data_IF_293669036369
#
_entry.id   IF_293669036369
#
_cell.length_a   1.000
_cell.length_b   1.000
_cell.length_c   1.000
_cell.angle_alpha   90.00
_cell.angle_beta   90.00
_cell.angle_gamma   90.00
#
_symmetry.space_group_name_H-M   'P 1'
#
loop_
_entity.id
_entity.type
_entity.pdbx_description
1 polymer ?
#
# COMPACT_ATOMS: atom_id res chain seq x y z
N UNK A 1 -14.42 22.39 31.51
CA UNK A 1 -14.06 21.23 30.46
C UNK A 1 -14.54 19.93 30.93
N UNK A 2 -14.76 19.08 29.41
CA UNK A 2 -15.36 18.07 29.30
C UNK A 2 -14.54 17.00 30.31
N UNK A 3 -15.46 15.85 30.79
CA UNK A 3 -14.71 14.33 30.86
C UNK A 3 -13.68 14.15 30.29
N UNK A 4 -14.03 13.85 28.79
CA UNK A 4 -13.09 13.84 27.90
C UNK A 4 -11.36 14.29 27.51
N UNK A 5 -11.56 15.42 27.95
CA UNK A 5 -10.91 16.77 28.35
C UNK A 5 -9.88 16.29 28.96
N UNK A 6 -10.54 16.01 30.10
CA UNK A 6 -10.15 15.83 31.54
C UNK A 6 -8.91 14.45 31.44
N UNK A 7 -9.77 13.25 31.09
CA UNK A 7 -9.16 12.22 30.57
C UNK A 7 -7.64 12.29 29.46
N UNK A 8 -7.71 12.81 28.13
CA UNK A 8 -6.87 13.30 27.65
C UNK A 8 -5.57 13.91 28.58
N UNK A 9 -5.78 15.23 29.30
CA UNK A 9 -5.02 15.98 30.28
C UNK A 9 -3.93 14.84 30.95
N UNK A 10 -4.86 13.92 31.58
CA UNK A 10 -4.24 13.12 32.51
C UNK A 10 -3.02 11.90 31.77
N UNK A 11 -3.87 11.89 30.70
CA UNK A 11 -3.12 10.63 29.40
C UNK A 11 -1.50 11.03 29.25
N UNK A 12 -1.73 12.53 28.82
CA UNK A 12 -0.73 13.32 28.31
C UNK A 12 0.07 13.61 29.59
N UNK A 13 -0.15 13.66 30.61
CA UNK A 13 0.59 14.11 31.76
C UNK A 13 1.32 13.03 32.18
N UNK A 14 0.66 11.81 32.32
CA UNK A 14 1.58 10.11 32.73
C UNK A 14 2.52 10.15 31.54
N UNK A 15 2.16 10.26 30.55
CA UNK A 15 3.07 10.06 29.08
C UNK A 15 4.46 10.99 28.95
N UNK A 16 4.57 11.79 29.96
CA UNK A 16 5.41 13.36 29.57
C UNK A 16 6.70 12.61 30.83
N UNK A 17 5.63 11.79 31.61
CA UNK A 17 6.78 11.48 33.06
C UNK A 17 7.88 10.20 32.61
N UNK A 18 7.41 9.80 31.27
CA UNK A 18 8.59 8.43 30.89
C UNK A 18 9.25 8.92 29.58
N UNK A 19 8.66 9.89 28.96
CA UNK A 19 9.28 11.23 27.68
C UNK A 19 9.77 12.15 28.05
N UNK A 20 10.98 12.48 28.86
CA UNK A 20 11.73 13.63 29.66
C UNK A 20 12.06 14.47 28.73
N UNK A 21 12.20 14.07 27.29
CA UNK A 21 12.86 15.00 26.44
C UNK A 21 11.39 15.31 25.88
N UNK A 22 9.93 14.95 25.79
CA UNK A 22 9.28 15.73 25.59
C UNK A 22 8.43 16.76 26.31
N UNK A 23 8.80 16.45 27.83
CA UNK A 23 8.62 17.22 28.65
C UNK A 23 9.14 18.66 28.55
N UNK A 24 10.42 18.49 28.53
CA UNK A 24 11.43 19.30 28.12
C UNK A 24 10.90 20.48 27.26
N UNK A 25 10.89 20.04 26.00
CA UNK A 25 10.67 20.46 24.70
C UNK A 25 8.93 21.17 25.20
N UNK A 26 8.12 20.73 25.75
CA UNK A 26 7.18 21.51 25.69
C UNK A 26 6.81 22.69 27.28
N UNK A 27 8.08 22.51 27.84
CA UNK A 27 8.46 23.11 28.81
C UNK A 27 8.65 24.78 28.46
N UNK A 28 10.08 24.38 26.88
CA UNK A 28 10.34 24.82 26.03
C UNK A 28 9.37 25.81 25.40
N UNK A 29 8.34 25.41 24.64
CA UNK A 29 7.58 25.98 24.22
C UNK A 29 6.92 25.19 22.80
N UNK A 30 7.21 24.06 22.85
CA UNK A 30 6.44 22.91 21.66
C UNK A 30 4.72 22.97 21.99
N UNK A 31 3.92 23.42 21.12
CA UNK A 31 2.47 23.16 20.91
C UNK A 31 1.84 22.30 21.86
N UNK A 32 0.87 22.06 22.43
CA UNK A 32 0.28 21.23 23.42
C UNK A 32 -0.49 20.12 22.03
N UNK A 33 -0.72 20.89 20.93
CA UNK A 33 -1.62 19.86 20.52
C UNK A 33 -0.82 18.84 19.30
N UNK A 34 0.65 19.12 19.36
CA UNK A 34 1.66 18.12 18.89
C UNK A 34 2.30 17.36 20.00
N UNK A 35 2.33 17.45 21.16
CA UNK A 35 2.57 17.09 22.32
C UNK A 35 1.20 15.83 22.39
N UNK A 36 0.26 16.44 22.58
CA UNK A 36 -0.87 15.29 22.96
C UNK A 36 -0.82 14.33 21.93
N UNK A 37 -0.36 14.87 20.60
CA UNK A 37 -0.28 13.65 19.75
C UNK A 37 0.85 13.08 19.87
N UNK A 38 2.06 13.42 20.11
CA UNK A 38 3.75 12.63 20.12
C UNK A 38 3.73 11.67 21.27
N UNK A 39 2.82 11.92 22.29
CA UNK A 39 2.59 11.24 23.35
C UNK A 39 1.81 9.92 23.26
N UNK A 40 1.15 9.21 22.04
CA UNK A 40 0.45 8.46 21.83
C UNK A 40 0.86 7.77 20.92
N UNK A 41 2.78 7.66 20.56
CA UNK A 41 3.34 6.82 19.49
C UNK A 41 4.87 7.15 20.34
N UNK A 42 5.19 8.28 20.54
CA UNK A 42 6.52 8.38 21.46
C UNK A 42 7.32 7.33 22.26
N UNK A 43 7.99 6.86 22.62
CA UNK A 43 8.79 5.71 24.02
C UNK A 43 10.15 6.57 24.01
N UNK A 44 10.39 5.88 25.17
CA UNK A 44 11.75 6.88 25.65
C UNK A 44 12.69 6.49 24.33
N UNK A 45 12.83 5.59 23.39
CA UNK A 45 13.98 4.97 22.66
C UNK A 45 13.66 5.68 21.26
N UNK A 46 12.62 6.69 21.23
CA UNK A 46 11.70 7.30 19.58
C UNK A 46 11.88 8.94 20.04
N UNK A 47 11.93 8.98 21.15
CA UNK A 47 11.38 10.34 21.36
C UNK A 47 12.06 11.53 20.33
N UNK A 48 13.40 11.44 20.58
CA UNK A 48 14.01 12.64 20.08
C UNK A 48 14.01 12.49 18.21
N UNK A 49 13.71 11.63 17.71
CA UNK A 49 13.43 11.00 16.24
C UNK A 49 12.25 12.42 16.29
N UNK A 50 10.87 11.56 17.34
CA UNK A 50 9.87 12.61 17.29
C UNK A 50 9.85 13.77 17.22
N UNK A 51 10.69 14.63 18.10
CA UNK A 51 10.71 15.88 18.69
C UNK A 51 11.85 16.53 17.42
N UNK A 52 12.69 16.00 16.96
CA UNK A 52 13.22 16.86 15.84
C UNK A 52 12.18 16.78 14.41
N UNK A 53 11.72 15.52 13.95
CA UNK A 53 10.45 15.73 13.65
C UNK A 53 9.06 16.65 13.61
N UNK A 54 8.85 16.90 15.03
CA UNK A 54 7.69 17.81 15.43
C UNK A 54 8.32 19.45 15.19
N UNK A 55 9.62 19.39 15.19
CA UNK A 55 10.24 20.86 15.20
C UNK A 55 10.46 21.35 14.02
N UNK A 56 10.31 20.85 13.10
CA UNK A 56 10.31 20.87 11.44
C UNK A 56 9.25 20.53 10.47
N UNK A 57 7.92 20.18 11.52
CA UNK A 57 6.55 19.67 10.67
C UNK A 57 5.40 21.08 11.57
N UNK A 58 4.94 20.90 10.57
CA UNK A 58 3.55 21.57 10.88
C UNK A 58 2.07 20.65 12.08
N UNK A 59 1.22 21.17 12.68
CA UNK A 59 0.83 20.30 13.64
C UNK A 59 0.07 19.61 12.75
N UNK A 60 -0.43 20.03 11.70
CA UNK A 60 -1.45 18.44 10.74
C UNK A 60 -0.98 17.80 10.46
N UNK A 61 0.55 17.91 9.88
CA UNK A 61 1.85 17.01 9.49
C UNK A 61 1.98 15.88 10.45
N UNK A 62 2.64 16.54 11.73
CA UNK A 62 2.81 15.88 13.14
C UNK A 62 0.96 15.00 13.06
N UNK A 63 0.30 14.98 13.20
CA UNK A 63 -1.19 14.61 13.08
C UNK A 63 -1.36 13.55 12.51
N UNK A 64 -1.31 13.47 11.08
CA UNK A 64 -0.92 12.57 10.42
C UNK A 64 -0.06 11.64 10.28
N UNK A 65 1.65 11.93 10.52
CA UNK A 65 2.37 10.79 10.85
C UNK A 65 2.28 10.14 12.24
N UNK A 66 1.70 10.82 13.24
CA UNK A 66 1.04 9.72 14.51
C UNK A 66 -0.07 9.05 13.97
N UNK A 67 -0.81 9.69 13.40
CA UNK A 67 -2.17 8.53 12.89
C UNK A 67 -1.82 7.42 12.32
N UNK A 68 -0.78 7.19 11.75
CA UNK A 68 -0.27 5.81 11.00
C UNK A 68 0.68 4.82 11.77
N UNK A 69 0.90 5.56 13.23
CA UNK A 69 1.97 4.78 13.53
C UNK A 69 1.73 4.18 15.09
N UNK A 70 2.08 3.05 15.46
CA UNK A 70 2.02 2.45 16.70
C UNK A 70 3.01 2.81 17.45
N UNK A 71 2.61 2.82 19.02
CA UNK A 71 3.99 3.03 20.43
C UNK A 71 4.98 2.42 19.70
N UNK A 72 6.32 3.18 19.36
CA UNK A 72 7.43 3.03 19.57
C UNK A 72 7.75 2.71 17.87
N UNK A 73 7.34 3.16 16.60
CA UNK A 73 7.52 3.78 15.66
C UNK A 73 8.72 4.83 15.58
N UNK A 74 9.45 4.64 14.57
CA UNK A 74 9.55 6.09 14.22
C UNK A 74 8.95 6.80 13.59
N UNK A 75 9.33 8.29 13.12
CA UNK A 75 8.35 9.30 12.13
C UNK A 75 8.58 8.51 10.88
N UNK A 76 9.52 8.47 10.04
CA UNK A 76 10.22 7.52 9.19
C UNK A 76 9.24 6.37 8.78
N UNK A 77 9.23 5.67 9.75
CA UNK A 77 8.95 4.43 9.47
C UNK A 77 7.47 4.23 9.00
N UNK A 78 7.42 3.02 7.62
CA UNK A 78 6.29 3.00 6.69
C UNK A 78 4.91 2.88 7.71
N UNK A 79 4.14 3.49 7.61
CA UNK A 79 2.77 3.23 8.69
C UNK A 79 2.03 2.35 8.83
N UNK A 80 1.61 1.85 10.35
CA UNK A 80 0.36 0.69 9.76
C UNK A 80 -0.75 1.39 8.72
N UNK A 81 -1.66 0.40 8.18
CA UNK A 81 -2.09 0.33 7.58
C UNK A 81 -3.47 0.83 8.39
N UNK A 82 -4.38 1.76 8.34
CA UNK A 82 -5.75 2.19 9.00
C UNK A 82 -6.80 1.16 8.49
N UNK A 83 -7.10 0.15 9.60
CA UNK A 83 -8.20 -0.72 9.25
C UNK A 83 -9.75 0.59 9.22
N UNK A 84 -10.58 0.61 8.06
CA UNK A 84 -11.80 0.90 8.00
C UNK A 84 -12.89 -0.42 8.13
N UNK A 85 -13.40 0.24 9.62
CA UNK A 85 -14.79 -0.58 10.04
C UNK A 85 -15.56 0.12 9.34
N UNK A 86 -16.40 -0.69 8.24
CA UNK A 86 -17.93 -0.35 7.82
C UNK A 86 -18.82 -1.36 8.53
N UNK A 87 -19.56 -0.79 8.76
CA UNK A 87 -20.99 -1.25 9.39
C UNK A 87 -22.37 -0.74 8.74
N UNK A 88 -23.24 -2.18 7.94
CA UNK A 88 -24.25 -1.62 7.28
C UNK A 88 -25.30 -2.46 8.25
N UNK A 89 -26.71 -1.68 8.23
CA UNK A 89 -27.95 -2.04 8.78
C UNK A 89 -28.78 -2.43 7.09
N UNK A 90 -28.62 -3.28 6.93
CA UNK A 90 -29.71 -4.18 5.69
C UNK A 90 -30.95 -4.89 5.64
N UNK A 91 -31.61 -5.14 4.92
CA UNK A 91 -32.57 -5.89 4.76
C UNK A 91 -32.48 -7.38 4.17
N UNK A 92 -33.24 -8.20 4.57
CA UNK A 92 -33.12 -9.20 4.65
C UNK A 92 -32.93 -9.90 3.60
N UNK A 93 -33.38 -9.24 2.25
CA UNK A 93 -33.33 -9.32 0.96
C UNK A 93 -32.20 -9.01 0.40
N UNK A 94 -31.47 -7.87 0.48
CA UNK A 94 -30.03 -7.29 0.42
C UNK A 94 -29.17 -8.45 1.01
N UNK A 95 -29.12 -8.85 2.75
CA UNK A 95 -28.62 -9.58 3.04
C UNK A 95 -28.69 -11.20 2.28
N UNK A 96 -29.27 -11.61 2.02
CA UNK A 96 -29.52 -12.88 0.90
C UNK A 96 -28.87 -12.48 -0.23
N UNK A 97 -28.48 -11.71 -0.55
CA UNK A 97 -27.81 -11.20 -2.14
C UNK A 97 -26.85 -11.04 -1.72
N UNK A 98 -26.18 -10.27 -0.70
CA UNK A 98 -24.54 -10.05 -0.47
C UNK A 98 -24.22 -11.93 0.26
N UNK A 99 -24.92 -12.68 0.30
CA UNK A 99 -24.31 -14.18 0.45
C UNK A 99 -24.20 -14.76 -0.52
N UNK A 100 -25.30 -14.45 -1.57
CA UNK A 100 -24.85 -14.85 -2.92
C UNK A 100 -23.93 -14.47 -4.09
N UNK A 101 -23.37 -13.04 -4.00
CA UNK A 101 -22.14 -12.45 -4.25
C UNK A 101 -21.15 -13.17 -3.39
N UNK A 102 -21.13 -13.72 -2.01
CA UNK A 102 -19.91 -14.01 -1.28
C UNK A 102 -19.64 -15.87 -2.08
N UNK A 103 -20.63 -15.77 -1.94
CA UNK A 103 -20.58 -17.42 -2.57
C UNK A 103 -20.13 -17.45 -3.92
N UNK A 104 -20.56 -16.72 -4.85
CA UNK A 104 -19.86 -16.09 -6.30
C UNK A 104 -18.48 -15.89 -6.43
N UNK A 105 -17.80 -15.21 -5.58
CA UNK A 105 -16.71 -14.73 -5.45
C UNK A 105 -15.44 -15.84 -4.95
N UNK A 106 -16.02 -16.60 -4.28
CA UNK A 106 -15.61 -17.44 -3.64
C UNK A 106 -14.83 -18.33 -4.67
N UNK A 107 -16.28 -18.96 -5.62
CA UNK A 107 -16.03 -19.73 -6.62
C UNK A 107 -15.27 -19.05 -7.87
N UNK A 108 -15.21 -17.95 -7.90
CA UNK A 108 -14.57 -17.28 -8.79
C UNK A 108 -12.49 -17.39 -8.40
N UNK A 109 -12.94 -17.33 -7.13
CA UNK A 109 -11.35 -16.99 -7.13
C UNK A 109 -10.71 -18.42 -6.83
N UNK A 110 -11.40 -19.70 -7.29
CA UNK A 110 -10.60 -21.04 -6.80
C UNK A 110 -10.84 -21.79 -5.63
N UNK A 111 -11.79 -21.07 -4.93
CA UNK A 111 -11.94 -21.96 -3.60
C UNK A 111 -11.11 -21.74 -1.93
N UNK A 112 -10.45 -20.78 -2.49
CA UNK A 112 -9.44 -20.34 -0.96
C UNK A 112 -10.27 -19.56 -0.45
N UNK A 113 -9.51 -19.57 0.99
CA UNK A 113 -10.04 -18.78 1.86
C UNK A 113 -10.16 -17.01 1.58
N UNK A 114 -11.42 -16.42 1.72
CA UNK A 114 -11.36 -14.63 1.08
C UNK A 114 -11.84 -14.32 2.49
N UNK A 115 -10.87 -13.36 2.69
CA UNK A 115 -11.49 -12.45 3.98
C UNK A 115 -12.35 -11.34 3.56
N UNK A 116 -12.84 -10.50 4.56
CA UNK A 116 -13.97 -9.44 4.29
C UNK A 116 -13.23 -8.53 3.57
N UNK A 117 -11.93 -8.20 3.68
CA UNK A 117 -11.32 -7.20 3.17
C UNK A 117 -11.38 -7.50 1.91
N UNK A 118 -10.86 -8.69 1.14
CA UNK A 118 -10.56 -9.15 -0.08
C UNK A 118 -12.08 -9.60 -0.77
N UNK A 119 -13.26 -9.86 -0.33
CA UNK A 119 -14.44 -10.03 -0.67
C UNK A 119 -15.05 -8.57 -1.28
N UNK A 120 -15.09 -7.36 0.13
CA UNK A 120 -15.18 -6.32 -0.02
C UNK A 120 -14.54 -5.26 -1.64
N UNK A 121 -12.94 -6.18 -1.49
CA UNK A 121 -12.33 -5.34 -2.75
C UNK A 121 -12.98 -5.75 -4.03
N UNK A 122 -12.93 -7.20 -4.06
CA UNK A 122 -13.46 -7.83 -5.40
C UNK A 122 -15.10 -7.39 -6.20
N UNK A 123 -15.73 -6.89 -4.81
CA UNK A 123 -16.74 -6.65 -4.93
C UNK A 123 -17.22 -4.86 -5.54
N UNK A 124 -15.89 -3.97 -5.30
CA UNK A 124 -15.56 -3.23 -5.47
C UNK A 124 -15.18 -2.73 -6.82
N UNK A 125 -14.54 -3.70 -7.06
CA UNK A 125 -13.64 -3.60 -8.07
C UNK A 125 -14.97 -4.25 -9.63
N UNK A 126 -15.26 -5.18 -9.18
CA UNK A 126 -16.50 -5.49 -10.26
C UNK A 126 -17.53 -4.63 -10.54
N UNK A 127 -17.52 -3.63 -9.99
CA UNK A 127 -19.02 -2.86 -10.35
C UNK A 127 -17.30 -1.36 -10.72
N UNK A 128 -16.47 -1.14 -10.53
CA UNK A 128 -16.01 -0.25 -10.80
C UNK A 128 -15.56 -0.65 -12.09
N UNK A 129 -16.03 -1.56 -12.88
CA UNK A 129 -14.98 -1.87 -14.38
C UNK A 129 -15.78 -0.86 -15.08
N UNK A 130 -14.93 -0.26 -15.72
CA UNK A 130 -15.17 0.72 -17.47
C UNK A 130 -14.80 -0.46 -18.33
N UNK A 131 -14.91 0.41 -19.33
CA UNK A 131 -15.12 -0.18 -20.80
C UNK A 131 -13.70 -1.36 -21.32
N UNK A 132 -13.91 -2.74 -21.97
CA UNK A 132 -13.07 -3.55 -22.33
C UNK A 132 -11.88 -2.94 -23.55
N UNK A 133 -11.36 -2.03 -23.29
CA UNK A 133 -9.98 -1.53 -24.00
C UNK A 133 -8.91 -2.04 -23.38
N UNK A 134 -8.45 -3.13 -24.55
CA UNK A 134 -7.14 -4.07 -24.32
C UNK A 134 -6.36 -3.59 -23.97
N UNK A 135 -5.95 -1.98 -24.82
CA UNK A 135 -4.15 -1.33 -24.43
C UNK A 135 -4.61 -0.67 -22.91
N UNK A 136 -4.97 -0.81 -22.40
CA UNK A 136 -5.44 0.52 -21.20
C UNK A 136 -5.83 -0.78 -19.44
N UNK A 137 -5.57 -0.59 -18.44
CA UNK A 137 -6.52 -0.78 -17.69
C UNK A 137 -8.26 -0.23 -17.27
N UNK A 138 -8.85 -1.20 -16.86
CA UNK A 138 -10.08 -1.10 -16.93
C UNK A 138 -11.06 -0.08 -16.41
N UNK A 139 -10.17 0.70 -15.03
CA UNK A 139 -10.47 1.65 -14.56
C UNK A 139 -8.66 2.22 -14.27
N UNK A 140 -8.88 3.72 -13.80
CA UNK A 140 -7.68 4.60 -13.86
C UNK A 140 -7.67 5.14 -12.31
N UNK A 141 -7.17 4.58 -11.36
CA UNK A 141 -6.78 5.28 -10.48
C UNK A 141 -5.59 6.01 -10.55
N UNK A 142 -5.43 7.32 -9.79
CA UNK A 142 -4.11 8.14 -9.83
C UNK A 142 -3.94 7.55 -8.00
N UNK A 143 -2.55 7.13 -8.64
CA UNK A 143 -1.96 6.96 -7.02
C UNK A 143 -0.29 7.51 -7.13
N UNK A 144 -0.52 8.27 -6.33
CA UNK A 144 0.77 8.83 -5.60
C UNK A 144 1.11 8.87 -4.72
N UNK A 145 2.63 8.20 -5.57
CA UNK A 145 4.11 8.31 -4.28
C UNK A 145 4.72 9.04 -4.14
N UNK A 146 4.89 9.41 -2.75
CA UNK A 146 6.18 10.55 -2.50
C UNK A 146 7.02 9.80 -2.54
N UNK A 147 8.55 10.36 -3.13
CA UNK A 147 9.31 10.42 -3.14
C UNK A 147 10.36 10.40 -1.73
N UNK A 148 10.55 10.96 -0.99
CA UNK A 148 10.80 11.25 0.44
C UNK A 148 10.66 10.23 1.01
N UNK A 149 9.00 9.84 1.53
CA UNK A 149 9.13 8.81 2.52
C UNK A 149 8.19 8.18 2.05
N UNK A 150 8.05 7.69 0.56
CA UNK A 150 7.64 5.99 -0.07
C UNK A 150 6.08 5.97 -0.01
N UNK A 151 5.23 6.73 1.28
CA UNK A 151 3.87 7.00 1.50
C UNK A 151 3.45 6.79 0.07
N UNK A 152 1.88 6.20 -0.17
CA UNK A 152 1.21 5.98 -1.13
C UNK A 152 0.04 6.24 -0.64
N UNK A 153 -0.51 7.11 -1.65
CA UNK A 153 -1.96 7.84 -1.73
C UNK A 153 -3.06 7.44 -2.81
N UNK A 154 -4.36 7.64 -2.45
CA UNK A 154 -5.49 7.73 -3.88
C UNK A 154 -6.11 8.01 -3.89
N UNK A 155 -6.42 8.70 -4.61
CA UNK A 155 -7.93 9.74 -4.57
C UNK A 155 -9.22 9.53 -4.78
N UNK A 156 -10.17 9.38 -3.99
CA UNK A 156 -11.01 8.72 -3.94
C UNK A 156 -12.48 9.37 -3.47
N UNK A 157 -13.44 9.20 -4.29
CA UNK A 157 -14.49 10.29 -3.68
C UNK A 157 -14.08 11.49 -3.48
N UNK A 158 -13.25 12.53 -3.74
CA UNK A 158 -12.54 13.76 -3.34
C UNK A 158 -11.85 13.60 -1.93
N UNK A 159 -11.67 12.86 -1.47
CA UNK A 159 -10.43 12.41 -0.46
C UNK A 159 -9.39 11.99 -0.53
N UNK A 160 -8.36 12.54 -0.18
CA UNK A 160 -7.17 11.89 -0.38
C UNK A 160 -6.59 10.23 0.71
N UNK A 161 -6.87 9.03 0.40
CA UNK A 161 -6.82 7.60 1.11
C UNK A 161 -5.44 7.58 1.24
N UNK A 162 -4.42 7.35 2.42
CA UNK A 162 -3.39 6.49 2.58
C UNK A 162 -3.36 4.90 2.43
N UNK A 163 -2.89 4.25 1.08
CA UNK A 163 -3.01 2.76 1.20
C UNK A 163 -1.46 2.18 1.26
N UNK A 164 -1.85 0.68 1.71
CA UNK A 164 -1.26 -0.01 2.10
C UNK A 164 -0.12 -0.13 1.22
N UNK A 165 1.51 -0.49 1.37
CA UNK A 165 2.57 -0.72 0.67
C UNK A 165 2.75 -1.73 -0.58
N UNK A 166 1.48 -2.96 0.04
CA UNK A 166 1.18 -4.44 -1.12
C UNK A 166 0.75 -3.32 -2.48
N UNK A 167 -0.41 -2.56 -1.98
CA UNK A 167 -1.38 -1.84 -3.53
C UNK A 167 -0.17 -1.12 -3.50
N UNK A 168 0.50 -0.47 -3.62
CA UNK A 168 1.45 0.81 -3.94
C UNK A 168 2.60 -0.21 -5.12
N UNK A 169 2.62 -1.78 -4.49
CA UNK A 169 3.92 -2.05 -5.43
C UNK A 169 2.58 -2.81 -6.38
N UNK A 170 1.78 -2.99 -6.25
CA UNK A 170 0.65 -3.82 -6.93
C UNK A 170 0.69 -2.92 -8.18
N UNK A 171 0.34 -1.74 -7.91
CA UNK A 171 0.24 -0.45 -9.08
C UNK A 171 1.84 -0.54 -9.96
N UNK A 172 2.78 -0.57 -9.42
CA UNK A 172 4.13 -0.16 -9.83
C UNK A 172 4.35 -1.16 -10.90
N UNK A 173 3.63 -2.78 -10.91
CA UNK A 173 3.87 -3.59 -11.61
C UNK A 173 3.47 -3.77 -13.41
N UNK A 174 2.15 -2.98 -13.57
CA UNK A 174 1.53 -2.68 -14.64
C UNK A 174 1.28 -1.08 -14.83
N UNK A 175 1.55 -0.49 -14.24
CA UNK A 175 1.28 1.30 -14.15
C UNK A 175 1.61 2.11 -15.66
N UNK A 176 0.64 2.91 -15.56
CA UNK A 176 0.81 3.84 -16.62
C UNK A 176 1.09 5.27 -15.98
N UNK A 177 2.81 5.00 -15.91
CA UNK A 177 3.42 6.54 -15.13
C UNK A 177 2.82 7.92 -16.08
N UNK A 178 2.24 8.62 -14.87
CA UNK A 178 1.88 9.92 -15.79
C UNK A 178 3.26 10.91 -15.23
N UNK A 179 3.50 11.53 -16.09
CA UNK A 179 4.61 12.95 -15.81
C UNK A 179 3.74 13.67 -14.63
N UNK A 180 4.47 13.81 -13.74
CA UNK A 180 4.23 14.91 -13.03
C UNK A 180 3.13 16.63 -13.11
N UNK A 181 2.17 16.26 -12.94
CA UNK A 181 1.35 17.62 -13.61
C UNK A 181 1.69 18.48 -12.42
N UNK A 182 2.33 19.12 -12.95
CA UNK A 182 2.64 20.20 -11.41
C UNK A 182 2.39 19.64 -10.75
N UNK A 183 3.18 18.87 -9.88
CA UNK A 183 3.48 18.29 -8.07
C UNK A 183 3.22 19.84 -7.87
N UNK A 184 1.67 20.22 -7.07
CA UNK A 184 1.98 20.63 -5.68
C UNK A 184 3.43 20.83 -5.45
N UNK A 185 3.97 21.82 -5.33
CA UNK A 185 5.59 21.61 -4.82
C UNK A 185 4.90 21.58 -3.91
N UNK A 186 6.30 20.96 -3.00
CA UNK A 186 6.95 20.16 -1.62
C UNK A 186 6.31 20.87 -0.85
N UNK A 187 5.72 20.27 0.23
CA UNK A 187 5.19 21.28 1.25
C UNK A 187 6.52 21.57 2.01
N UNK A 188 6.46 22.76 1.71
CA UNK A 188 8.50 23.17 2.51
C UNK A 188 9.14 23.92 1.67
N UNK A 189 8.50 24.48 0.41
CA UNK A 189 9.88 25.11 -1.05
C UNK A 189 9.00 26.61 -0.59
N UNK A 190 9.85 27.42 0.23
CA UNK A 190 9.72 29.07 0.12
C UNK A 190 9.55 29.35 -0.83
N UNK A 191 8.37 30.78 -1.57
CA UNK A 191 8.55 31.44 -2.20
C UNK A 191 9.61 32.32 -2.44
N UNK A 192 10.42 32.10 -3.12
CA UNK A 192 11.11 33.67 -3.21
C UNK A 192 10.33 34.90 -3.48
N UNK A 193 10.89 35.90 -2.75
CA UNK A 193 10.45 37.41 -2.27
C UNK A 193 10.92 37.70 -3.46
N UNK A 194 9.94 38.46 -4.24
CA UNK A 194 10.55 39.81 -4.83
C UNK A 194 9.21 40.64 -4.52
N UNK A 195 9.98 41.45 -4.26
CA UNK A 195 8.85 42.78 -3.44
C UNK A 195 9.07 43.95 -4.29
N UNK A 196 7.71 44.68 -4.21
CA UNK A 196 7.31 45.52 -5.34
C UNK A 196 5.85 46.10 -5.12
N UNK A 197 5.48 46.93 -4.10
CA UNK A 197 4.44 47.77 -3.98
C UNK A 197 4.97 48.87 -5.45
N UNK A 198 3.63 49.88 -5.48
CA UNK A 198 2.47 50.00 -6.14
C UNK A 198 2.24 51.19 -7.27
N UNK A 199 1.00 50.80 -7.61
CA UNK A 199 -0.06 52.40 -8.45
C UNK A 199 0.70 52.19 -10.35
N UNK A 200 -0.31 52.43 -10.64
CA UNK A 200 0.12 52.92 -12.30
C UNK A 200 -1.36 52.45 -13.37
N UNK A 201 -2.15 53.19 -14.11
CA UNK A 201 -3.33 52.39 -14.75
C UNK A 201 -3.21 52.25 -16.03
N UNK A 202 -3.71 51.41 -16.48
CA UNK A 202 -4.03 51.13 -18.06
C UNK A 202 -3.65 51.06 -19.43
N UNK A 203 -3.12 50.45 -20.10
CA UNK A 203 -3.61 50.46 -21.43
C UNK A 203 -3.64 48.81 -22.05
N UNK A 204 -3.89 48.07 -22.73
CA UNK A 204 -3.92 47.11 -23.39
C UNK A 204 -2.94 46.49 -24.54
N UNK A 205 -2.00 46.12 -24.77
CA UNK A 205 -0.91 46.00 -25.84
C UNK A 205 -2.06 44.64 -26.52
N UNK A 206 -1.79 45.00 -28.06
CA UNK A 206 -2.85 43.56 -28.70
C UNK A 206 -2.18 42.51 -28.88
N UNK A 207 -2.57 41.25 -29.15
CA UNK A 207 -3.08 40.22 -29.62
C UNK A 207 -1.29 39.95 -30.11
N UNK A 208 -0.81 39.21 -29.31
CA UNK A 208 0.54 37.90 -29.44
C UNK A 208 -0.09 36.75 -28.53
N UNK A 209 -0.04 35.55 -29.84
CA UNK A 209 -0.44 34.42 -29.53
C UNK A 209 0.84 33.99 -28.67
N UNK A 210 1.06 33.89 -27.15
CA UNK A 210 1.57 33.36 -26.44
C UNK A 210 1.33 32.12 -27.01
N UNK A 211 1.99 31.27 -27.88
CA UNK A 211 2.70 29.81 -28.24
C UNK A 211 3.58 28.99 -26.80
N UNK A 212 2.41 29.48 -25.61
CA UNK A 212 3.01 28.41 -24.68
C UNK A 212 3.30 26.67 -25.08
N UNK A 213 4.54 26.24 -25.51
CA UNK A 213 5.04 25.17 -25.92
C UNK A 213 5.63 24.47 -24.57
N UNK A 214 4.84 24.32 -23.58
CA UNK A 214 5.05 23.42 -22.53
C UNK A 214 4.41 22.10 -22.89
N UNK A 215 5.34 21.21 -23.70
CA UNK A 215 5.07 20.15 -24.20
C UNK A 215 5.30 19.05 -23.16
N UNK A 216 3.72 18.86 -22.50
CA UNK A 216 3.74 17.93 -21.62
C UNK A 216 4.19 16.29 -21.47
N UNK A 217 5.30 16.54 -20.83
CA UNK A 217 5.95 14.90 -21.11
C UNK A 217 4.95 13.89 -21.15
N UNK A 218 5.23 13.07 -21.63
CA UNK A 218 4.39 12.09 -22.59
C UNK A 218 3.89 11.14 -21.28
N UNK A 219 3.12 10.28 -20.83
CA UNK A 219 2.37 9.39 -20.22
C UNK A 219 3.60 7.70 -20.13
N UNK A 220 4.12 7.35 -19.61
CA UNK A 220 5.24 5.98 -19.92
C UNK A 220 4.06 5.11 -19.47
N UNK A 221 4.47 3.88 -20.18
CA UNK A 221 4.02 2.69 -19.26
C UNK A 221 5.35 1.91 -18.97
N UNK A 222 5.02 1.09 -17.29
CA UNK A 222 5.81 0.08 -16.94
C UNK A 222 6.23 -0.80 -17.89
N UNK A 223 5.37 -1.92 -18.49
CA UNK A 223 5.57 -2.58 -19.21
C UNK A 223 5.38 -1.79 -20.26
N UNK A 224 6.16 -2.46 -21.73
CA UNK A 224 5.87 -2.11 -22.74
C UNK A 224 4.53 -2.62 -23.15
N UNK A 225 4.05 -1.86 -23.94
CA UNK A 225 2.67 -2.46 -24.73
C UNK A 225 2.36 -3.49 -25.42
N UNK A 226 3.24 -3.67 -26.07
CA UNK A 226 3.34 -5.04 -27.14
C UNK A 226 3.64 -5.95 -26.33
N UNK A 227 4.20 -6.14 -25.55
CA UNK A 227 5.09 -7.24 -23.87
C UNK A 227 3.12 -7.57 -22.95
N UNK A 228 2.78 -6.54 -22.87
CA UNK A 228 1.52 -6.74 -21.79
C UNK A 228 0.40 -7.05 -22.60
N UNK A 229 0.05 -6.76 -24.17
CA UNK A 229 -0.52 -7.34 -24.99
C UNK A 229 -0.31 -8.82 -25.20
N UNK A 230 0.99 -9.41 -25.46
CA UNK A 230 1.48 -10.98 -25.38
C UNK A 230 1.41 -11.35 -23.85
N UNK A 231 1.41 -11.06 -23.00
CA UNK A 231 1.36 -12.20 -21.74
C UNK A 231 -0.22 -12.22 -21.74
N UNK A 232 -1.01 -11.27 -21.95
CA UNK A 232 -2.64 -11.30 -22.12
C UNK A 232 -2.99 -12.41 -22.73
N UNK A 233 -2.38 -12.05 -24.18
CA UNK A 233 -2.55 -13.45 -25.21
C UNK A 233 -2.55 -14.74 -24.49
N UNK A 234 -1.69 -14.85 -23.85
CA UNK A 234 -0.68 -15.86 -23.65
C UNK A 234 -1.60 -16.61 -22.46
N UNK A 235 -1.63 -15.63 -21.70
CA UNK A 235 -2.79 -16.51 -20.57
C UNK A 235 -4.29 -16.07 -20.67
N UNK A 236 -4.59 -15.94 -22.21
CA UNK A 236 -6.16 -15.92 -22.86
C UNK A 236 -6.71 -14.66 -21.87
N UNK A 237 -6.38 -13.78 -21.55
CA UNK A 237 -7.09 -12.90 -20.85
C UNK A 237 -7.72 -13.65 -19.62
N UNK A 238 -7.34 -14.26 -18.55
CA UNK A 238 -7.78 -14.75 -17.40
C UNK A 238 -6.56 -14.82 -16.40
N UNK A 239 -7.04 -14.70 -15.03
CA UNK A 239 -6.23 -14.77 -14.35
C UNK A 239 -5.02 -16.45 -14.08
N UNK A 240 -4.14 -16.52 -14.21
CA UNK A 240 -3.03 -17.93 -14.22
C UNK A 240 -3.07 -18.83 -13.14
N UNK A 241 -3.64 -18.51 -12.15
CA UNK A 241 -3.93 -19.18 -10.52
C UNK A 241 -4.76 -20.34 -11.29
N UNK A 242 -4.36 -21.08 -10.89
CA UNK A 242 -5.30 -22.82 -11.21
C UNK A 242 -6.91 -22.56 -10.52
N UNK A 243 -7.63 -22.90 -10.89
CA UNK A 243 -9.34 -22.65 -10.86
C UNK A 243 -9.77 -21.14 -10.71
N UNK A 244 -8.68 -20.43 -11.13
CA UNK A 244 -9.28 -18.91 -11.36
C UNK A 244 -10.11 -18.73 -11.92
N UNK A 245 -11.75 -18.06 -12.10
CA UNK A 245 -12.02 -17.94 -13.30
C UNK A 245 -12.36 -16.27 -13.96
N UNK A 246 -11.78 -15.74 -13.17
CA UNK A 246 -11.47 -14.57 -13.22
C UNK A 246 -11.19 -13.75 -14.45
N UNK A 247 -11.43 -12.91 -15.13
CA UNK A 247 -10.94 -12.47 -16.96
C UNK A 247 -10.97 -10.86 -16.60
N UNK A 248 -11.34 -9.98 -15.59
CA UNK A 248 -11.32 -9.03 -15.47
C UNK A 248 -10.35 -8.12 -14.50
N UNK A 249 -10.02 -6.75 -14.53
CA UNK A 249 -9.26 -6.29 -13.50
C UNK A 249 -7.88 -7.01 -13.56
N UNK A 250 -7.07 -7.27 -15.24
CA UNK A 250 -6.03 -8.53 -15.09
C UNK A 250 -4.71 -7.37 -14.61
N UNK A 251 -4.07 -7.10 -14.51
CA UNK A 251 -2.68 -6.76 -13.92
C UNK A 251 -1.66 -7.61 -14.41
N UNK A 252 -0.80 -7.50 -14.94
CA UNK A 252 0.45 -7.72 -15.30
C UNK A 252 1.76 -7.76 -14.22
N UNK A 253 1.69 -9.23 -13.40
CA UNK A 253 2.64 -9.64 -12.12
C UNK A 253 4.10 -9.80 -12.67
N UNK A 254 5.29 -9.49 -12.00
CA UNK A 254 6.60 -9.99 -12.69
C UNK A 254 6.74 -11.09 -11.42
N UNK A 255 7.33 -12.53 -11.84
CA UNK A 255 7.54 -13.61 -10.46
C UNK A 255 8.96 -13.39 -10.09
N UNK A 256 9.78 -12.61 -11.06
CA UNK A 256 11.29 -12.05 -10.05
C UNK A 256 10.87 -10.34 -9.95
N UNK A 257 10.74 -10.04 -8.68
CA UNK A 257 9.85 -8.53 -7.93
C UNK A 257 10.98 -7.45 -8.98
N UNK A 258 10.61 -6.38 -9.51
CA UNK A 258 11.45 -5.13 -10.18
C UNK A 258 12.11 -4.68 -9.43
N UNK A 259 11.61 -4.38 -8.07
CA UNK A 259 13.09 -4.32 -6.76
C UNK A 259 13.97 -5.04 -6.81
N UNK A 260 14.03 -6.26 -7.41
CA UNK A 260 14.89 -7.17 -7.19
C UNK A 260 15.83 -7.44 -8.55
N UNK A 261 15.84 -6.53 -9.40
CA UNK A 261 15.94 -7.12 -11.06
C UNK A 261 15.41 -7.68 -11.89
N UNK A 262 13.62 -7.90 -11.49
CA UNK A 262 13.20 -8.40 -12.60
C UNK A 262 12.74 -7.65 -14.13
N UNK A 263 12.88 -8.24 -15.20
CA UNK A 263 13.27 -7.20 -16.18
C UNK A 263 11.38 -7.82 -17.19
N UNK A 264 11.47 -7.15 -18.14
CA UNK A 264 10.13 -6.92 -19.01
C UNK A 264 9.93 -8.00 -19.99
N UNK A 265 10.91 -9.03 -19.79
CA UNK A 265 11.10 -10.37 -20.46
C UNK A 265 9.32 -11.09 -20.25
N UNK A 266 8.53 -11.19 -21.42
CA UNK A 266 7.21 -12.08 -20.94
C UNK A 266 7.55 -13.50 -20.65
N UNK A 267 8.25 -14.02 -20.28
CA UNK A 267 8.60 -15.32 -19.90
C UNK A 267 8.40 -15.26 -18.15
N UNK A 268 9.29 -14.16 -17.70
CA UNK A 268 9.48 -13.37 -15.96
C UNK A 268 7.76 -12.26 -15.92
N UNK A 269 7.09 -13.19 -16.85
CA UNK A 269 5.48 -12.12 -16.26
C UNK A 269 4.94 -12.89 -16.49
N UNK A 270 3.58 -12.80 -15.68
CA UNK A 270 1.85 -13.33 -15.92
C UNK A 270 0.76 -12.73 -15.46
N UNK A 271 -0.25 -12.68 -16.02
CA UNK A 271 -1.64 -12.27 -15.99
C UNK A 271 -2.18 -12.78 -14.38
N UNK A 272 -2.45 -11.92 -13.58
CA UNK A 272 -3.23 -11.99 -12.29
C UNK A 272 -4.65 -11.06 -12.54
N UNK A 273 -5.46 -11.52 -11.69
CA UNK A 273 -6.74 -10.53 -11.26
C UNK A 273 -5.84 -9.89 -10.05
N UNK A 274 -6.52 -9.06 -9.66
CA UNK A 274 -6.36 -7.91 -8.65
C UNK A 274 -6.36 -8.58 -6.69
N UNK A 275 -7.60 -9.62 -6.96
CA UNK A 275 -7.36 -10.49 -5.57
C UNK A 275 -5.65 -11.39 -4.95
N UNK A 276 -5.78 -12.16 -6.76
CA UNK A 276 -4.58 -12.83 -6.09
C UNK A 276 -2.92 -12.04 -6.42
N UNK A 277 -3.50 -11.08 -7.46
CA UNK A 277 -1.73 -10.05 -7.51
C UNK A 277 -1.84 -9.37 -6.15
N UNK A 278 -3.19 -9.10 -5.09
CA UNK A 278 -2.34 -8.28 -4.17
C UNK A 278 -2.24 -9.78 -3.23
N UNK A 279 -2.60 -10.56 -3.32
CA UNK A 279 -1.92 -11.71 -2.38
C UNK A 279 -0.44 -12.04 -2.56
N UNK A 280 -0.56 -11.87 -3.92
CA UNK A 280 1.11 -12.14 -4.67
C UNK A 280 2.15 -11.24 -3.54
N UNK A 281 1.55 -9.40 -3.57
CA UNK A 281 2.50 -8.31 -2.66
C UNK A 281 1.88 -8.91 -1.33
N UNK A 282 1.08 -9.30 -0.86
CA UNK A 282 1.27 -9.57 0.77
C UNK A 282 2.02 -10.92 1.10
N UNK A 283 2.64 -11.56 0.09
CA UNK A 283 3.04 -13.32 0.41
C UNK A 283 2.34 -14.39 0.55
N UNK A 284 1.16 -13.99 0.55
CA UNK A 284 0.00 -14.92 1.13
C UNK A 284 -0.11 -16.08 -0.66
N UNK A 285 0.05 -15.19 -1.86
CA UNK A 285 0.41 -16.44 -2.86
C UNK A 285 1.90 -16.18 -3.15
N UNK A 286 2.54 -17.71 -3.16
CA UNK A 286 3.60 -17.97 -3.91
C UNK A 286 3.30 -17.93 -5.35
N UNK A 287 4.31 -17.63 -6.37
CA UNK A 287 4.08 -18.09 -7.38
C UNK A 287 6.16 -17.80 -7.95
N UNK A 288 6.00 -19.28 -8.57
CA UNK A 288 7.72 -19.64 -9.11
C UNK A 288 7.59 -20.20 -10.06
N UNK A 289 8.54 -20.35 -11.59
CA UNK A 289 8.55 -20.55 -12.66
C UNK A 289 8.48 -19.48 -13.25
N UNK A 290 8.12 -19.94 -14.69
CA UNK A 290 8.41 -18.67 -15.96
C UNK A 290 7.54 -19.64 -16.95
N UNK A 291 6.92 -18.61 -17.98
CA UNK A 291 6.55 -19.15 -18.84
C UNK A 291 6.88 -20.33 -19.86
N UNK A 292 8.20 -20.49 -19.75
CA UNK A 292 8.84 -21.65 -20.78
C UNK A 292 8.12 -23.23 -19.67
N UNK A 293 8.92 -23.09 -18.72
CA UNK A 293 8.92 -24.36 -17.80
C UNK A 293 7.68 -24.36 -16.84
N UNK A 294 7.04 -23.25 -16.97
CA UNK A 294 5.28 -23.08 -16.28
C UNK A 294 5.68 -23.05 -15.21
N UNK A 295 4.44 -22.27 -14.47
CA UNK A 295 4.48 -21.47 -13.40
C UNK A 295 3.43 -22.29 -12.29
N UNK A 296 4.46 -22.32 -11.07
CA UNK A 296 3.71 -23.54 -9.87
C UNK A 296 3.19 -22.34 -8.61
N UNK A 297 2.13 -22.34 -8.06
CA UNK A 297 1.18 -21.79 -7.26
C UNK A 297 0.82 -22.37 -5.64
N UNK A 298 1.51 -21.43 -5.04
CA UNK A 298 1.85 -22.30 -3.50
C UNK A 298 1.11 -20.85 -2.21
N UNK A 299 -0.07 -21.53 -1.75
CA UNK A 299 -0.13 -21.07 -0.40
C UNK A 299 1.51 -20.45 0.27
N UNK A 300 1.17 -18.82 1.28
CA UNK A 300 2.15 -19.05 2.52
C UNK A 300 2.70 -19.73 3.02
N UNK A 301 1.95 -21.14 3.34
CA UNK A 301 2.22 -22.38 4.11
C UNK A 301 2.63 -23.66 3.58
N UNK A 302 3.26 -22.88 2.12
CA UNK A 302 3.57 -23.77 1.47
C UNK A 302 3.23 -25.20 0.42
N UNK A 303 1.71 -24.61 1.05
CA UNK A 303 0.62 -26.13 0.89
C UNK A 303 0.32 -25.59 -1.05
N UNK A 304 0.28 -26.71 -2.13
CA UNK A 304 -0.52 -26.24 -3.33
C UNK A 304 -2.00 -25.34 -3.29
N UNK A 305 -1.33 -24.03 -3.79
CA UNK A 305 -2.86 -23.45 -4.08
C UNK A 305 -4.13 -24.42 -4.83
N UNK A 306 -5.35 -24.15 -4.25
CA UNK A 306 -6.26 -24.67 -4.23
C UNK A 306 -6.40 -26.11 -3.80
N UNK A 307 -5.82 -26.34 -2.69
CA UNK A 307 -5.86 -27.32 -1.92
C UNK A 307 -6.20 -26.96 -0.45
N UNK A 308 -6.92 -27.75 0.64
CA UNK A 308 -6.93 -26.96 1.80
C UNK A 308 -5.91 -26.95 2.38
N UNK A 309 -6.15 -25.59 3.05
CA UNK A 309 -5.07 -24.41 3.80
C UNK A 309 -5.56 -24.63 4.56
N UNK A 310 -4.54 -24.06 5.77
CA UNK A 310 -4.84 -23.71 7.12
C UNK A 310 -4.52 -22.27 7.68
N UNK A 311 -5.55 -21.68 7.15
CA UNK A 311 -5.95 -19.66 7.36
C UNK A 311 -4.85 -19.47 8.02
N UNK A 312 -4.86 -19.81 9.85
CA UNK A 312 -4.08 -18.87 10.87
C UNK A 312 -2.26 -19.33 10.42
N UNK A 313 -1.95 -20.37 9.78
CA UNK A 313 -0.40 -20.51 9.23
C UNK A 313 -0.37 -19.81 8.20
N UNK A 314 -1.27 -19.79 7.00
CA UNK A 314 -0.66 -18.80 5.83
C UNK A 314 -0.69 -16.87 6.50
N UNK A 315 -1.62 -16.55 7.26
CA UNK A 315 -1.56 -15.49 8.04
C UNK A 315 0.01 -14.96 8.92
N UNK A 316 0.18 -16.39 9.53
CA UNK A 316 1.08 -15.89 9.92
C UNK A 316 2.37 -16.06 9.15
N UNK A 317 2.39 -16.47 8.37
CA UNK A 317 3.63 -17.05 7.19
C UNK A 317 3.26 -15.64 6.88
N UNK A 318 2.50 -15.06 6.34
CA UNK A 318 2.29 -13.60 5.09
C UNK A 318 2.50 -12.64 6.09
N UNK A 319 2.46 -12.33 7.78
CA UNK A 319 3.13 -11.59 8.76
C UNK A 319 4.65 -11.50 8.68
N UNK A 320 4.76 -12.84 8.83
CA UNK A 320 6.37 -13.11 8.88
C UNK A 320 7.53 -12.69 7.70
N UNK A 321 6.53 -12.84 6.77
CA UNK A 321 6.91 -12.45 5.33
C UNK A 321 7.13 -10.75 5.04
N UNK A 322 6.29 -9.55 5.61
CA UNK A 322 6.51 -8.56 5.67
C UNK A 322 6.90 -8.15 6.37
N UNK A 323 7.53 -8.43 8.01
CA UNK A 323 8.13 -8.79 8.90
C UNK A 323 9.55 -8.24 8.45
N UNK A 324 10.19 -9.72 7.50
CA UNK A 324 11.27 -9.99 7.01
C UNK A 324 11.45 -8.46 6.18
N UNK A 325 10.84 -8.51 5.37
CA UNK A 325 11.02 -7.16 4.67
C UNK A 325 10.94 -6.09 4.53
N UNK A 326 10.61 -5.84 5.28
CA UNK A 326 10.73 -4.31 6.79
C UNK A 326 11.87 -4.73 7.12
N UNK A 327 12.49 -5.66 7.55
CA UNK A 327 14.00 -5.75 7.81
C UNK A 327 14.92 -5.42 7.00
N UNK A 328 14.81 -5.15 5.76
CA UNK A 328 15.24 -5.23 4.75
C UNK A 328 15.86 -7.10 3.45
N UNK A 329 15.14 -7.83 3.91
CA UNK A 329 15.28 -9.03 3.02
C UNK A 329 15.08 -8.66 1.79
N UNK A 330 15.51 -9.56 0.86
CA UNK A 330 15.18 -9.72 -0.26
C UNK A 330 13.71 -10.88 -0.20
N UNK A 331 13.05 -10.57 -1.56
CA UNK A 331 11.80 -11.41 -1.43
C UNK A 331 12.51 -12.89 -1.73
N UNK A 332 13.17 -13.03 -2.27
CA UNK A 332 13.66 -14.21 -2.28
C UNK A 332 14.46 -14.43 -1.38
N UNK A 333 14.74 -14.34 -0.38
CA UNK A 333 15.88 -14.29 0.95
C UNK A 333 14.63 -14.68 1.67
N UNK A 334 13.88 -13.80 2.00
CA UNK A 334 12.42 -13.90 3.11
C UNK A 334 11.45 -15.22 2.65
N UNK A 335 11.40 -15.65 1.39
CA UNK A 335 10.39 -16.85 1.02
C UNK A 335 11.37 -18.35 1.17
N UNK A 336 12.50 -17.59 0.69
CA UNK A 336 13.85 -19.12 1.71
C UNK A 336 14.16 -19.24 2.74
N UNK A 337 13.86 -18.34 3.76
CA UNK A 337 13.63 -18.36 5.12
C UNK A 337 12.45 -18.85 5.69
N UNK A 338 11.38 -18.33 5.49
CA UNK A 338 9.78 -19.17 5.34
C UNK A 338 9.45 -20.40 5.28
N UNK A 339 10.22 -20.88 4.06
CA UNK A 339 10.08 -22.13 3.35
C UNK A 339 10.95 -22.80 4.35
N UNK A 340 11.83 -22.99 4.74
CA UNK A 340 13.26 -23.63 6.13
C UNK A 340 12.20 -23.85 6.87
N UNK A 341 11.77 -22.88 7.87
CA UNK A 341 10.82 -22.71 8.86
C UNK A 341 9.88 -24.03 8.56
N UNK A 342 9.05 -23.55 7.89
CA UNK A 342 7.90 -24.57 7.77
C UNK A 342 8.45 -25.83 7.39
N UNK A 343 8.79 -26.22 6.92
CA UNK A 343 9.95 -27.75 6.64
C UNK A 343 10.51 -28.08 7.76
N UNK A 344 11.52 -27.40 8.49
CA UNK A 344 11.75 -27.92 9.84
C UNK A 344 10.42 -27.78 11.12
N UNK A 345 9.78 -26.84 11.27
CA UNK A 345 9.06 -26.72 12.13
C UNK A 345 7.25 -27.23 11.75
N UNK A 346 6.67 -27.46 12.91
CA UNK A 346 5.73 -27.52 12.73
C UNK A 346 4.65 -26.24 12.23
N UNK A 347 3.39 -25.97 13.11
CA UNK A 347 2.64 -24.58 13.51
C UNK A 347 2.87 -24.02 14.49
N UNK A 348 3.79 -22.73 14.38
CA UNK A 348 4.42 -21.78 14.88
C UNK A 348 3.25 -20.53 15.58
N UNK A 349 3.34 -20.02 16.32
CA UNK A 349 3.19 -18.50 16.18
C UNK A 349 4.18 -17.54 15.98
N UNK A 350 3.61 -16.49 15.68
CA UNK A 350 4.17 -15.19 14.72
C UNK A 350 5.79 -15.18 15.61
N UNK A 351 5.74 -14.97 16.70
CA UNK A 351 7.20 -14.64 17.38
C UNK A 351 8.20 -15.69 17.13
N UNK A 352 7.85 -16.68 17.65
CA UNK A 352 8.32 -18.11 17.28
C UNK A 352 8.68 -18.38 15.95
N UNK A 353 8.17 -17.94 14.99
CA UNK A 353 8.33 -17.71 13.56
C UNK A 353 9.82 -17.34 13.01
N UNK A 354 9.41 -15.95 13.45
CA UNK A 354 10.18 -14.89 13.33
C UNK A 354 11.56 -15.46 13.66
N UNK A 355 11.79 -15.94 15.25
CA UNK A 355 13.05 -16.69 15.63
C UNK A 355 13.68 -17.42 14.93
N UNK A 356 13.13 -18.16 14.11
CA UNK A 356 13.62 -19.39 13.43
C UNK A 356 14.03 -19.14 12.04
N UNK A 357 13.30 -18.11 11.78
CA UNK A 357 14.24 -17.49 10.36
C UNK A 357 15.08 -16.56 10.81
N UNK A 358 15.15 -15.84 11.79
CA UNK A 358 16.42 -15.34 11.95
C UNK A 358 17.18 -16.25 12.29
N UNK A 359 17.28 -17.09 12.82
CA UNK A 359 18.58 -18.26 13.14
C UNK A 359 18.98 -18.97 11.88
N UNK A 360 17.94 -19.00 11.18
CA UNK A 360 18.14 -19.70 9.44
C UNK A 360 19.07 -18.39 8.56
N UNK A 361 19.40 -17.51 9.19
CA UNK A 361 19.17 -15.79 8.27
C UNK A 361 20.55 -16.07 8.09
#
# INVERSE_FOLDING_TARGET
>A
MTKRQTEERLRVGRALRELPALDAAFADGLPWTKVRELTRVAVADTEDAWLSFARSHTVHQVERAVAAREPGDLPTDPGTVRLHRLHFQVTAETFALFRDVQARIHADLGGGAVDDDTLLFEVARRILAGSDDESRANYQVAITRCDSCQRVTVDAGGDTVEVDEAFGAMADCDAQQLPTANASPHVGAAPSSSTGEPNGPASPPRGGRVRHRDRAKRATQTIPPAVRRGVLRRDRRRCAVPGCKNHRFLDIHHTNPRCEGGDHDPDGLICLCGAHHRAAHLGQLVITGNATDGFAFHHADGTPYGTGLHPEQVEIAGKAFDALRRMGFTVARARALIAAVQERCGPLDLPSFLTEALRAS
#
